data_IF_685302647554
#
_entry.id   IF_685302647554
#
_cell.length_a   1.000
_cell.length_b   1.000
_cell.length_c   1.000
_cell.angle_alpha   90.00
_cell.angle_beta   90.00
_cell.angle_gamma   90.00
#
_symmetry.space_group_name_H-M   'P 1'
#
loop_
_entity.id
_entity.type
_entity.pdbx_description
1 polymer ?
#
# COMPACT_ATOMS: atom_id res chain seq x y z
N UNK A 1 -40.33 11.36 14.08
CA UNK A 1 -38.79 10.79 14.26
C UNK A 1 -38.34 9.83 13.97
N UNK A 2 -37.71 9.66 12.60
CA UNK A 2 -37.29 8.42 11.91
C UNK A 2 -35.71 8.24 12.28
N UNK A 3 -35.35 6.72 12.90
CA UNK A 3 -33.97 6.61 13.04
C UNK A 3 -33.62 5.96 12.05
N UNK A 4 -32.52 6.90 11.28
CA UNK A 4 -32.00 5.84 10.29
C UNK A 4 -30.98 5.34 10.87
N UNK A 5 -31.46 3.86 11.29
CA UNK A 5 -30.85 2.97 11.37
C UNK A 5 -29.30 3.16 10.27
N UNK A 6 -28.28 3.47 10.65
CA UNK A 6 -26.96 3.48 9.66
C UNK A 6 -26.57 1.93 9.95
N UNK A 7 -26.52 1.09 8.96
CA UNK A 7 -26.32 -0.33 8.78
C UNK A 7 -24.51 -0.06 9.18
N UNK A 8 -23.81 -0.23 10.54
CA UNK A 8 -22.23 -0.44 10.04
C UNK A 8 -21.99 -1.76 9.50
N UNK A 9 -21.49 -0.84 8.43
CA UNK A 9 -20.89 -1.92 7.50
C UNK A 9 -19.20 -2.14 8.09
N UNK A 10 -19.03 -3.52 8.14
CA UNK A 10 -17.88 -3.66 9.00
C UNK A 10 -16.91 -3.46 8.12
N UNK A 11 -15.76 -2.43 8.14
CA UNK A 11 -15.06 -2.15 7.84
C UNK A 11 -13.49 -3.31 7.67
N UNK A 12 -13.21 -2.94 6.35
CA UNK A 12 -12.43 -4.20 6.43
C UNK A 12 -11.24 -3.74 6.79
N UNK A 13 -10.38 -2.56 7.08
CA UNK A 13 -9.71 -2.28 7.99
C UNK A 13 -10.05 -1.63 8.63
N UNK A 14 -9.49 -2.21 10.66
CA UNK A 14 -10.25 -2.14 12.16
C UNK A 14 -9.34 -1.24 12.64
N UNK A 15 -9.75 -0.45 13.16
CA UNK A 15 -9.18 0.12 14.68
C UNK A 15 -9.09 -0.53 15.90
N UNK A 16 -7.72 -0.85 16.37
CA UNK A 16 -7.41 -1.77 17.60
C UNK A 16 -7.15 -0.77 18.61
N UNK A 17 -8.39 -0.71 20.07
CA UNK A 17 -7.42 -0.27 20.93
C UNK A 17 -5.65 -0.20 20.90
N UNK A 18 -5.31 0.73 22.14
CA UNK A 18 -3.85 0.49 22.70
C UNK A 18 -4.13 -0.85 23.29
N UNK A 19 -4.52 -1.24 24.21
CA UNK A 19 -4.83 -2.97 24.55
C UNK A 19 -4.58 -4.16 23.84
N UNK A 20 -4.76 -3.73 22.79
CA UNK A 20 -4.58 -4.96 21.61
C UNK A 20 -2.94 -5.08 21.38
N UNK A 21 -2.11 -4.19 21.58
CA UNK A 21 -0.54 -4.36 21.11
C UNK A 21 -0.07 -5.38 22.57
N UNK A 22 0.36 -6.56 22.05
CA UNK A 22 0.85 -7.70 23.18
C UNK A 22 2.59 -7.54 23.36
N UNK A 23 3.39 -6.53 22.39
CA UNK A 23 4.73 -6.48 22.69
C UNK A 23 5.55 -6.28 21.43
N UNK A 24 6.06 -5.82 20.99
CA UNK A 24 7.63 -5.51 20.02
C UNK A 24 7.82 -7.06 19.86
N UNK A 25 8.38 -7.15 18.76
CA UNK A 25 9.29 -8.76 18.47
C UNK A 25 10.20 -7.95 17.77
N UNK A 26 10.77 -7.59 16.86
CA UNK A 26 11.86 -6.94 16.31
C UNK A 26 11.54 -5.76 15.52
N UNK A 27 12.70 -4.82 15.50
CA UNK A 27 13.07 -4.05 14.50
C UNK A 27 12.35 -4.63 12.80
N UNK A 28 12.33 -4.25 11.96
CA UNK A 28 12.40 -4.60 10.33
C UNK A 28 13.90 -3.64 10.07
N UNK A 29 15.16 -3.81 9.98
CA UNK A 29 16.28 -3.78 9.68
C UNK A 29 15.82 -2.56 8.56
N UNK A 30 15.72 -1.61 8.35
CA UNK A 30 15.63 -0.33 7.81
C UNK A 30 16.06 -0.63 6.11
N UNK A 31 17.04 -1.08 5.80
CA UNK A 31 17.85 -1.42 4.40
C UNK A 31 18.43 0.27 4.17
N UNK A 32 18.99 -0.12 2.88
CA UNK A 32 18.59 1.88 1.96
C UNK A 32 17.48 2.41 1.92
N UNK A 33 16.40 2.93 2.32
CA UNK A 33 15.86 3.71 1.87
C UNK A 33 14.47 3.55 2.46
N UNK A 34 14.17 3.06 3.51
CA UNK A 34 12.93 2.78 4.52
C UNK A 34 12.31 4.33 4.61
N UNK A 35 11.18 4.60 4.26
CA UNK A 35 10.52 6.11 4.54
C UNK A 35 9.68 6.25 5.89
N UNK A 36 9.52 4.81 6.25
CA UNK A 36 8.52 4.59 7.45
C UNK A 36 9.70 3.84 8.30
N UNK A 37 9.24 3.97 9.98
CA UNK A 37 9.97 3.25 11.03
C UNK A 37 9.28 1.73 10.89
N UNK A 38 9.75 0.86 10.96
CA UNK A 38 8.71 -0.67 10.73
C UNK A 38 9.55 -1.56 11.95
N UNK A 39 8.34 -2.00 12.23
CA UNK A 39 8.54 -3.12 13.38
C UNK A 39 7.47 -4.15 13.59
N UNK A 40 8.07 -5.70 13.58
CA UNK A 40 6.96 -6.70 13.85
C UNK A 40 6.71 -6.61 15.33
N UNK A 41 4.95 -6.77 15.55
CA UNK A 41 4.51 -6.76 16.98
C UNK A 41 3.62 -7.87 16.64
N UNK A 42 3.05 -8.20 17.53
CA UNK A 42 2.23 -9.43 18.32
C UNK A 42 0.99 -8.30 18.94
N UNK A 43 -0.19 -8.65 17.94
CA UNK A 43 -1.68 -7.86 18.50
C UNK A 43 -2.70 -9.30 18.57
N UNK A 44 -3.58 -8.99 19.45
CA UNK A 44 -5.01 -9.54 19.56
C UNK A 44 -5.82 -8.73 18.93
N UNK A 45 -6.60 -9.29 18.08
CA UNK A 45 -7.35 -9.09 16.69
C UNK A 45 -8.75 -9.91 17.20
N UNK A 46 -8.70 -10.60 18.09
CA UNK A 46 -10.43 -10.80 18.68
C UNK A 46 -10.03 -11.35 20.11
N UNK A 47 -11.28 -11.84 20.72
CA UNK A 47 -10.89 -12.70 22.08
C UNK A 47 -9.79 -13.76 22.35
N UNK A 48 -9.44 -14.63 21.55
CA UNK A 48 -8.70 -15.97 21.51
C UNK A 48 -7.60 -15.50 19.73
N UNK A 49 -7.47 -14.79 19.12
CA UNK A 49 -6.75 -14.55 18.00
C UNK A 49 -6.08 -13.22 18.37
N UNK A 50 -4.64 -13.99 17.91
CA UNK A 50 -3.18 -13.56 17.96
C UNK A 50 -2.60 -13.49 16.72
N UNK A 51 -1.99 -12.53 16.44
CA UNK A 51 -1.31 -12.21 14.68
C UNK A 51 -0.28 -11.58 15.33
N UNK A 52 0.65 -11.68 14.57
CA UNK A 52 1.93 -11.06 13.73
C UNK A 52 1.94 -9.82 12.87
N UNK A 53 2.24 -8.91 13.04
CA UNK A 53 2.04 -8.09 12.11
C UNK A 53 3.17 -7.03 12.35
N UNK A 54 3.21 -6.63 10.89
CA UNK A 54 4.59 -5.39 10.32
C UNK A 54 3.36 -4.06 10.61
N UNK A 55 3.99 -3.53 11.42
CA UNK A 55 3.92 -1.74 12.01
C UNK A 55 4.88 -1.35 11.43
N UNK A 56 4.00 0.18 10.36
CA UNK A 56 4.82 0.72 9.88
C UNK A 56 3.92 2.64 10.32
N UNK A 57 4.78 3.19 11.25
CA UNK A 57 5.05 4.65 11.74
C UNK A 57 5.17 5.35 10.78
N UNK A 58 3.85 6.31 10.34
CA UNK A 58 4.65 7.38 9.27
C UNK A 58 4.34 8.87 10.29
N UNK A 59 5.10 9.61 10.30
CA UNK A 59 5.25 11.25 10.73
C UNK A 59 3.81 11.74 10.53
N UNK A 60 3.02 12.51 11.05
CA UNK A 60 2.11 13.76 10.35
C UNK A 60 3.33 14.68 10.23
N UNK A 61 2.53 15.16 8.82
CA UNK A 61 3.28 16.61 8.62
C UNK A 61 2.12 17.54 8.31
N UNK A 62 1.95 18.86 9.06
CA UNK A 62 1.11 19.23 8.73
C UNK A 62 -0.02 18.93 8.97
N UNK A 63 -0.68 18.22 10.34
CA UNK A 63 -1.61 17.75 10.52
C UNK A 63 -2.30 16.30 9.43
N UNK A 64 -1.20 15.80 8.31
CA UNK A 64 -1.49 14.84 7.18
C UNK A 64 -0.52 13.65 7.90
N UNK A 65 -1.11 13.03 7.50
CA UNK A 65 -0.80 11.24 7.75
C UNK A 65 -0.19 10.68 6.28
N UNK A 66 0.10 11.19 5.11
CA UNK A 66 0.02 10.93 3.42
C UNK A 66 0.50 9.54 3.43
N UNK A 67 1.56 8.89 4.48
CA UNK A 67 2.34 7.44 3.88
C UNK A 67 1.20 6.41 4.37
N UNK A 68 0.47 6.74 5.78
CA UNK A 68 -1.02 6.04 5.82
C UNK A 68 -1.92 5.44 5.27
N UNK A 69 -1.97 7.03 4.15
CA UNK A 69 -3.26 7.32 3.49
C UNK A 69 -2.73 6.26 2.33
N UNK A 70 -1.40 6.53 1.84
CA UNK A 70 -1.25 5.70 0.49
C UNK A 70 -1.10 4.14 1.03
N UNK A 71 -0.69 3.85 1.62
CA UNK A 71 -0.99 2.17 2.36
C UNK A 71 -2.60 1.96 2.59
N UNK A 72 -3.64 2.92 3.03
CA UNK A 72 -5.11 2.68 3.49
C UNK A 72 -5.69 2.03 2.02
N UNK A 73 -5.43 3.19 1.18
CA UNK A 73 -5.69 3.19 -0.56
C UNK A 73 -4.75 1.90 -0.85
N UNK A 74 -3.69 1.86 -1.23
CA UNK A 74 -3.55 0.65 -2.03
C UNK A 74 -3.76 -0.57 -1.30
N UNK A 75 -4.05 -0.63 -0.01
CA UNK A 75 -4.81 -2.12 0.64
C UNK A 75 -6.44 -2.44 -0.04
N UNK A 76 -6.84 -1.64 0.11
CA UNK A 76 -8.44 -1.37 -0.07
C UNK A 76 -8.81 -1.82 -1.79
N UNK A 77 -8.01 -0.82 -2.58
CA UNK A 77 -7.95 -1.19 -3.79
C UNK A 77 -7.53 -2.39 -4.36
N UNK A 78 -6.14 -3.20 -3.62
CA UNK A 78 -5.98 -4.53 -4.02
C UNK A 78 -6.70 -5.41 -3.14
N UNK A 79 -7.30 -5.22 -2.35
CA UNK A 79 -8.83 -6.07 -1.70
C UNK A 79 -9.73 -6.33 -2.80
N UNK A 80 -9.60 -5.17 -3.03
CA UNK A 80 -11.50 -5.24 -4.12
C UNK A 80 -11.01 -5.94 -5.41
N UNK A 81 -9.83 -5.52 -6.15
CA UNK A 81 -9.09 -6.30 -7.36
C UNK A 81 -8.89 -7.64 -7.32
N UNK A 82 -8.91 -8.24 -5.81
CA UNK A 82 -8.83 -9.51 -5.25
C UNK A 82 -7.49 -9.67 -5.81
N UNK A 83 -6.25 -9.10 -5.60
CA UNK A 83 -4.72 -9.10 -5.79
C UNK A 83 -4.88 -9.32 -4.72
N UNK A 84 -3.62 -10.83 -4.18
CA UNK A 84 -3.28 -11.39 -3.00
C UNK A 84 -2.28 -10.18 -2.42
N UNK A 85 -3.00 -10.70 -1.19
CA UNK A 85 -2.35 -9.20 0.36
C UNK A 85 -2.12 -10.06 1.60
N UNK A 86 -1.64 -9.18 2.66
CA UNK A 86 -1.92 -9.88 3.85
C UNK A 86 -3.16 -9.88 4.25
N UNK A 87 -3.91 -11.05 4.68
CA UNK A 87 -5.24 -11.29 4.66
C UNK A 87 -6.24 -9.85 6.04
N UNK A 88 -5.14 -9.74 6.88
CA UNK A 88 -5.40 -8.59 7.35
C UNK A 88 -5.10 -7.25 7.49
N UNK A 89 -5.33 -6.38 7.62
CA UNK A 89 -4.93 -5.01 7.41
C UNK A 89 -5.69 -4.17 8.67
N UNK A 90 -4.74 -3.93 9.76
CA UNK A 90 -5.62 -2.36 10.54
C UNK A 90 -4.86 -1.53 11.19
N UNK A 91 -5.83 -0.31 11.78
CA UNK A 91 -4.87 0.59 12.60
C UNK A 91 -4.51 0.37 14.22
N UNK A 92 -3.75 0.34 14.23
CA UNK A 92 -3.26 -0.09 15.83
C UNK A 92 -2.80 1.19 16.39
N UNK A 93 -2.99 1.26 17.90
CA UNK A 93 -2.46 2.55 18.60
C UNK A 93 -1.23 2.05 19.38
N UNK A 94 0.12 1.92 18.82
CA UNK A 94 1.49 1.57 19.76
C UNK A 94 2.16 2.37 20.64
N UNK A 95 2.14 1.64 21.57
CA UNK A 95 2.96 2.33 22.96
C UNK A 95 4.39 2.71 22.84
N UNK A 96 4.26 4.14 22.29
CA UNK A 96 5.81 4.18 22.03
C UNK A 96 6.86 3.90 22.93
N UNK A 97 6.89 3.95 24.25
CA UNK A 97 7.74 3.56 25.19
C UNK A 97 8.29 2.85 25.35
N UNK A 98 7.32 1.69 24.54
CA UNK A 98 7.76 0.02 24.54
C UNK A 98 8.73 -0.44 23.36
N UNK A 99 8.39 0.61 22.28
CA UNK A 99 9.27 0.23 21.04
C UNK A 99 10.56 1.40 20.82
N UNK A 100 10.27 2.23 21.79
CA UNK A 100 11.94 3.30 22.48
C UNK A 100 13.36 2.62 22.48
N UNK A 101 13.42 1.69 21.87
CA UNK A 101 14.60 1.05 22.38
C UNK A 101 16.01 1.82 21.88
N UNK A 102 17.03 1.81 22.06
CA UNK A 102 18.60 2.22 21.38
C UNK A 102 18.50 1.76 19.61
N UNK A 103 17.80 1.19 19.22
CA UNK A 103 17.89 1.00 17.97
C UNK A 103 16.53 1.52 17.18
N UNK A 104 15.37 2.10 17.93
CA UNK A 104 14.89 3.05 17.36
C UNK A 104 14.89 4.44 16.54
N UNK A 105 14.47 4.70 16.07
CA UNK A 105 14.90 6.32 15.05
C UNK A 105 14.83 7.18 15.49
N UNK A 106 15.23 8.60 15.47
CA UNK A 106 15.31 9.72 16.07
C UNK A 106 14.20 10.02 15.92
N UNK A 107 13.13 9.82 15.06
CA UNK A 107 11.71 10.29 15.16
C UNK A 107 10.65 9.49 15.83
N UNK A 108 10.86 8.25 15.73
CA UNK A 108 10.28 7.54 17.14
C UNK A 108 10.67 7.99 18.74
N UNK A 109 12.46 8.02 18.94
CA UNK A 109 12.72 9.11 19.97
C UNK A 109 11.93 10.32 20.74
N UNK A 110 11.94 10.88 19.27
CA UNK A 110 11.09 12.29 19.82
C UNK A 110 9.74 12.04 19.90
N UNK A 111 8.64 11.33 18.95
CA UNK A 111 7.94 11.12 19.27
C UNK A 111 7.21 10.61 20.72
N UNK A 112 8.06 9.75 21.31
CA UNK A 112 8.12 8.50 22.64
C UNK A 112 8.26 9.94 23.86
N UNK A 113 8.72 11.18 23.44
CA UNK A 113 8.86 12.11 24.58
C UNK A 113 7.28 12.97 24.10
N UNK A 114 6.62 12.82 23.42
CA UNK A 114 5.35 14.31 23.37
C UNK A 114 4.40 13.26 23.44
N UNK A 115 4.22 12.01 23.20
CA UNK A 115 3.17 11.30 23.07
C UNK A 115 2.98 9.67 23.50
N UNK A 116 2.11 9.27 24.63
CA UNK A 116 2.32 7.59 24.74
C UNK A 116 2.02 6.54 23.76
N UNK A 117 0.79 7.01 23.37
CA UNK A 117 0.92 6.28 21.81
C UNK A 117 0.42 6.55 20.36
N UNK A 118 0.80 6.27 19.19
CA UNK A 118 0.82 6.49 18.15
C UNK A 118 0.60 5.69 16.94
N UNK A 119 -0.33 6.28 16.27
CA UNK A 119 -1.06 5.46 15.05
C UNK A 119 -0.21 4.66 14.10
N UNK A 120 -0.19 3.31 13.89
CA UNK A 120 0.62 2.79 12.89
C UNK A 120 -0.20 2.23 12.00
N UNK A 121 0.09 1.76 10.75
CA UNK A 121 -0.58 0.66 9.77
C UNK A 121 -0.44 -0.40 9.94
N UNK A 122 -0.85 -0.94 9.73
CA UNK A 122 -0.56 -2.93 10.50
C UNK A 122 -1.16 -4.14 9.71
N UNK A 123 -0.42 -4.56 8.95
CA UNK A 123 -0.91 -5.71 8.13
C UNK A 123 0.08 -6.88 8.45
N UNK A 124 -1.20 -8.14 8.51
CA UNK A 124 -0.97 -9.60 8.61
C UNK A 124 0.56 -9.99 8.68
N UNK A 125 1.37 -10.06 9.23
CA UNK A 125 2.60 -10.92 8.69
C UNK A 125 2.14 -12.31 7.62
N UNK A 126 2.98 -12.31 6.65
CA UNK A 126 2.84 -13.56 5.59
C UNK A 126 3.61 -14.00 5.88
N UNK A 127 3.52 -15.78 5.74
CA UNK A 127 4.22 -16.56 5.57
C UNK A 127 5.68 -16.43 4.40
N UNK A 128 6.23 -16.76 4.08
CA UNK A 128 7.12 -15.90 3.21
C UNK A 128 8.12 -15.28 3.51
N UNK A 129 9.07 -14.99 2.61
CA UNK A 129 9.75 -13.83 2.59
C UNK A 129 9.82 -12.82 1.09
N UNK A 130 10.06 -11.87 1.34
CA UNK A 130 10.38 -11.09 0.11
C UNK A 130 10.54 -11.21 -1.17
N UNK A 131 10.34 -11.14 -2.21
CA UNK A 131 10.91 -12.44 -2.96
C UNK A 131 12.24 -11.93 -4.00
N UNK A 132 12.93 -10.81 -3.66
CA UNK A 132 14.18 -10.52 -4.06
C UNK A 132 15.24 -10.70 -3.05
N UNK A 133 14.29 -10.69 -1.68
CA UNK A 133 15.44 -10.50 -0.30
C UNK A 133 16.77 -11.37 -0.72
N UNK A 134 17.78 -11.12 0.47
CA UNK A 134 18.99 -11.32 -0.22
C UNK A 134 19.10 -12.27 -1.71
N UNK A 135 18.47 -12.19 -2.77
CA UNK A 135 18.68 -13.07 -3.66
C UNK A 135 20.13 -13.04 -4.59
N UNK A 136 20.56 -13.96 -4.64
CA UNK A 136 21.96 -13.83 -5.63
C UNK A 136 21.42 -13.29 -7.57
N UNK A 137 22.18 -11.95 -7.69
CA UNK A 137 21.84 -11.81 -8.87
C UNK A 137 21.96 -13.31 -10.51
N UNK A 138 22.56 -13.90 -9.45
CA UNK A 138 22.13 -15.28 -10.93
C UNK A 138 20.89 -16.23 -10.71
N UNK A 139 20.05 -15.54 -9.62
CA UNK A 139 18.97 -16.19 -9.56
C UNK A 139 17.78 -15.53 -10.03
N UNK A 140 18.24 -14.04 -10.26
CA UNK A 140 17.04 -13.32 -10.32
C UNK A 140 16.61 -13.44 -11.82
N UNK A 141 17.06 -13.28 -13.02
CA UNK A 141 16.33 -13.85 -14.02
C UNK A 141 15.28 -15.10 -13.83
N UNK A 142 15.12 -16.47 -13.19
CA UNK A 142 14.47 -17.29 -12.59
C UNK A 142 13.56 -16.55 -11.46
N UNK A 143 13.53 -15.68 -10.76
CA UNK A 143 12.38 -14.80 -10.21
C UNK A 143 11.76 -14.03 -11.12
N UNK A 144 12.03 -13.06 -11.91
CA UNK A 144 11.60 -12.94 -13.05
C UNK A 144 10.27 -13.49 -14.23
N UNK A 145 11.07 -14.70 -14.34
CA UNK A 145 10.05 -15.85 -15.13
C UNK A 145 9.34 -16.01 -14.29
N UNK A 146 9.53 -16.32 -12.95
CA UNK A 146 8.17 -16.75 -12.12
C UNK A 146 7.11 -15.76 -11.81
N UNK A 147 7.70 -14.36 -11.81
CA UNK A 147 6.63 -13.79 -11.30
C UNK A 147 6.08 -13.03 -12.55
N UNK A 148 6.84 -13.16 -14.14
CA UNK A 148 5.90 -12.97 -15.17
C UNK A 148 5.11 -14.20 -15.71
N UNK A 149 4.98 -15.21 -14.84
CA UNK A 149 4.06 -16.34 -14.84
C UNK A 149 2.94 -16.31 -13.65
N UNK A 150 3.00 -15.32 -12.89
CA UNK A 150 1.69 -14.99 -12.07
C UNK A 150 0.63 -14.53 -12.67
N UNK A 151 -0.30 -15.09 -12.18
CA UNK A 151 -1.62 -14.98 -13.09
C UNK A 151 -2.47 -13.27 -12.38
N UNK A 152 -2.11 -13.01 -11.42
CA UNK A 152 -2.68 -11.42 -10.91
C UNK A 152 -1.47 -10.51 -11.27
N UNK A 153 -0.34 -11.33 -11.72
CA UNK A 153 0.27 -10.04 -12.80
C UNK A 153 0.28 -8.71 -13.39
N UNK A 154 -1.02 -8.79 -14.44
CA UNK A 154 -1.24 -7.93 -14.73
C UNK A 154 -2.89 -7.05 -13.69
N UNK A 155 -3.56 -7.55 -12.75
CA UNK A 155 -4.12 -6.43 -12.36
C UNK A 155 -3.00 -6.15 -11.75
N UNK A 156 -2.10 -6.03 -10.56
CA UNK A 156 -0.80 -6.02 -9.99
C UNK A 156 -0.39 -4.39 -10.59
N UNK A 157 -0.07 -5.14 -12.02
CA UNK A 157 0.12 -3.70 -12.87
C UNK A 157 -0.53 -2.18 -13.06
N UNK A 158 -1.49 -3.18 -12.90
CA UNK A 158 -3.23 -1.88 -13.59
C UNK A 158 -3.30 -1.46 -12.17
N UNK A 159 -3.03 -1.87 -10.74
CA UNK A 159 -3.50 -1.55 -9.81
C UNK A 159 -2.32 -0.11 -9.77
N UNK A 160 -1.06 -0.64 -9.63
CA UNK A 160 -0.25 0.37 -9.49
C UNK A 160 0.01 1.77 -10.57
N UNK A 161 -0.68 1.37 -12.18
CA UNK A 161 -0.68 2.19 -12.64
C UNK A 161 -2.59 2.94 -11.70
N UNK A 162 -3.13 2.61 -11.78
CA UNK A 162 -4.71 3.23 -10.86
C UNK A 162 -4.23 3.90 -9.70
N UNK A 163 -3.54 3.74 -8.99
CA UNK A 163 -3.11 4.15 -7.85
C UNK A 163 -2.13 5.28 -7.98
N UNK A 164 -1.42 5.02 -8.54
CA UNK A 164 0.17 5.81 -9.21
C UNK A 164 1.23 5.45 -8.05
N UNK A 165 1.43 3.85 -7.92
CA UNK A 165 2.01 3.13 -7.06
C UNK A 165 3.41 3.43 -7.69
N UNK A 166 4.50 4.45 -7.44
CA UNK A 166 5.74 4.09 -8.10
C UNK A 166 6.75 3.47 -7.24
N UNK A 167 6.54 2.68 -6.52
CA UNK A 167 7.64 2.08 -5.44
C UNK A 167 7.52 0.47 -6.19
N UNK A 168 6.48 -0.02 -6.50
CA UNK A 168 6.28 -1.58 -6.71
C UNK A 168 7.26 -2.35 -7.13
N UNK A 169 8.92 -2.42 -6.38
CA UNK A 169 9.81 -3.01 -7.14
C UNK A 169 9.62 -4.83 -6.16
N UNK A 170 10.30 -5.65 -6.98
CA UNK A 170 9.86 -7.15 -6.75
C UNK A 170 10.21 -7.44 -4.58
N UNK A 171 11.20 -6.81 -4.44
CA UNK A 171 10.47 -6.81 -2.65
C UNK A 171 9.73 -6.41 -1.96
N UNK A 172 8.79 -5.88 -2.90
CA UNK A 172 7.11 -5.36 -2.65
C UNK A 172 6.27 -6.71 -2.72
N UNK A 173 6.76 -7.40 -3.26
CA UNK A 173 5.76 -9.15 -3.26
C UNK A 173 6.92 -9.89 -2.44
N UNK A 174 5.56 -10.24 -1.89
CA UNK A 174 6.13 -11.70 -0.50
C UNK A 174 5.64 -13.06 -1.79
N UNK A 175 6.90 -14.26 -1.93
CA UNK A 175 6.60 -15.50 -3.06
C UNK A 175 5.43 -16.61 -1.64
N UNK A 176 4.32 -16.63 -2.19
CA UNK A 176 3.65 -17.34 -1.28
C UNK A 176 3.25 -18.93 -2.24
N UNK A 177 3.95 -19.02 -3.26
CA UNK A 177 4.28 -19.93 -3.87
C UNK A 177 4.75 -20.13 -5.23
N UNK A 178 4.77 -21.59 -5.85
CA UNK A 178 5.61 -21.11 -7.20
C UNK A 178 4.13 -20.69 -7.99
N UNK A 179 5.18 -19.49 -8.69
CA UNK A 179 4.46 -18.52 -9.64
C UNK A 179 2.96 -17.53 -8.74
N UNK A 180 3.63 -18.00 -7.20
CA UNK A 180 1.91 -17.00 -6.90
C UNK A 180 2.99 -15.61 -5.53
N UNK A 181 2.44 -14.96 -5.66
CA UNK A 181 3.06 -14.00 -4.96
C UNK A 181 1.57 -13.12 -4.35
N UNK A 182 1.93 -12.61 -3.41
CA UNK A 182 1.00 -11.40 -2.63
C UNK A 182 1.88 -9.99 -2.34
N UNK A 183 1.09 -8.92 -3.01
CA UNK A 183 1.83 -7.44 -2.87
C UNK A 183 1.69 -7.11 -1.29
N UNK A 184 2.74 -6.25 -1.53
CA UNK A 184 3.10 -5.29 0.44
C UNK A 184 3.32 -4.02 -0.05
N UNK A 185 3.28 -3.05 0.46
CA UNK A 185 3.84 -1.87 0.69
C UNK A 185 3.49 -0.88 -0.49
N UNK A 186 2.61 -0.19 -0.41
CA UNK A 186 1.74 0.79 -0.53
C UNK A 186 2.80 2.20 -0.69
N UNK A 187 3.15 2.18 0.38
CA UNK A 187 3.55 4.11 0.95
C UNK A 187 3.60 4.99 0.15
N UNK A 188 4.45 4.69 -1.39
CA UNK A 188 4.83 5.56 -1.52
C UNK A 188 3.75 5.77 -3.12
N UNK A 189 2.72 7.07 -3.21
CA UNK A 189 1.77 6.92 -4.40
C UNK A 189 2.24 8.26 -4.63
N UNK A 190 1.82 9.01 -6.41
CA UNK A 190 1.82 9.70 -7.01
C UNK A 190 2.86 10.99 -6.93
N UNK A 191 4.11 10.09 -6.69
CA UNK A 191 5.31 11.02 -7.02
C UNK A 191 6.41 11.30 -7.69
N UNK A 192 6.07 12.13 -8.51
CA UNK A 192 6.62 12.43 -10.25
C UNK A 192 8.14 12.35 -9.59
N UNK A 193 8.99 11.30 -11.22
CA UNK A 193 10.55 10.81 -10.86
C UNK A 193 11.20 11.99 -10.50
N UNK A 194 11.47 13.23 -10.69
CA UNK A 194 11.95 14.47 -10.60
C UNK A 194 12.17 14.90 -8.98
N UNK A 195 11.26 14.18 -8.31
CA UNK A 195 10.79 15.10 -6.88
C UNK A 195 11.65 14.26 -6.21
N UNK A 196 11.89 15.37 -4.85
CA UNK A 196 12.89 14.79 -3.96
C UNK A 196 12.19 14.66 -2.34
N UNK A 197 10.78 14.11 -2.95
CA UNK A 197 9.76 14.18 -1.77
C UNK A 197 9.77 12.47 -1.51
N UNK A 198 9.32 12.24 -0.34
CA UNK A 198 8.91 10.94 -0.06
C UNK A 198 7.38 10.87 0.00
N UNK A 199 6.44 11.76 0.26
CA UNK A 199 4.85 12.13 -0.43
C UNK A 199 4.52 12.85 -0.78
N UNK A 200 3.62 12.32 -1.76
CA UNK A 200 2.94 13.56 -2.78
C UNK A 200 2.26 14.73 -1.77
N UNK A 201 2.43 15.97 -3.28
CA UNK A 201 1.92 17.32 -2.69
C UNK A 201 0.93 17.50 -3.63
N UNK A 202 0.06 18.40 -3.66
CA UNK A 202 -1.51 18.66 -3.99
C UNK A 202 -0.79 18.84 -6.03
N UNK A 203 0.05 19.25 -5.67
CA UNK A 203 0.31 19.65 -7.18
C UNK A 203 1.02 18.53 -8.06
N UNK A 204 1.76 17.30 -7.29
CA UNK A 204 1.51 15.97 -7.77
C UNK A 204 0.59 14.99 -8.50
N UNK A 205 -0.84 16.11 -8.22
CA UNK A 205 -1.92 15.12 -8.33
C UNK A 205 -2.72 15.32 -9.40
N UNK A 206 -1.99 15.04 -10.50
CA UNK A 206 -2.38 14.49 -11.84
C UNK A 206 -3.04 13.35 -12.52
N UNK A 207 -4.53 13.34 -12.59
CA UNK A 207 -4.85 11.88 -12.85
C UNK A 207 -4.46 11.78 -14.07
N UNK A 208 -4.17 12.64 -15.01
CA UNK A 208 -3.30 12.11 -16.25
C UNK A 208 -1.84 11.66 -16.47
N UNK A 209 -1.18 12.26 -15.48
CA UNK A 209 0.13 11.67 -15.26
C UNK A 209 0.64 10.12 -15.75
N UNK A 210 1.53 9.88 -16.58
CA UNK A 210 2.22 8.44 -16.60
C UNK A 210 3.00 8.47 -15.48
N UNK A 211 2.80 8.06 -14.29
CA UNK A 211 3.77 7.54 -12.83
C UNK A 211 4.71 6.70 -13.51
N UNK A 212 5.57 6.39 -12.51
CA UNK A 212 6.42 4.88 -12.76
C UNK A 212 5.90 4.19 -12.42
N UNK A 213 6.33 2.93 -13.20
CA UNK A 213 5.31 1.72 -13.10
C UNK A 213 6.78 0.74 -12.88
N UNK A 214 6.95 -0.05 -11.63
CA UNK A 214 8.52 -0.10 -11.37
C UNK A 214 8.30 -1.61 -11.31
N UNK A 215 7.41 -2.55 -11.45
CA UNK A 215 6.58 -3.24 -11.69
C UNK A 215 7.02 -4.18 -13.16
N UNK A 216 6.45 -2.93 -13.95
CA UNK A 216 6.46 -3.15 -15.58
C UNK A 216 8.20 -3.19 -16.08
N UNK A 217 8.41 -1.77 -14.90
CA UNK A 217 10.41 -1.74 -15.91
C UNK A 217 11.26 -2.74 -15.53
N UNK A 218 10.74 -3.48 -14.52
CA UNK A 218 11.92 -4.62 -13.29
C UNK A 218 11.81 -6.15 -14.12
N UNK A 219 10.32 -6.07 -14.86
CA UNK A 219 10.29 -7.51 -15.12
C UNK A 219 10.31 -7.45 -16.70
N UNK A 220 10.09 -6.66 -17.79
CA UNK A 220 9.62 -6.23 -19.11
C UNK A 220 10.52 -4.86 -19.68
N UNK A 221 11.59 -4.85 -18.57
CA UNK A 221 12.24 -3.29 -19.38
C UNK A 221 11.10 -1.97 -20.02
N UNK A 222 10.03 -1.95 -19.20
CA UNK A 222 9.05 -1.38 -19.61
C UNK A 222 8.03 -1.37 -20.74
N UNK A 223 8.14 -2.52 -21.62
CA UNK A 223 7.81 -3.72 -22.81
C UNK A 223 7.41 -4.52 -22.89
N UNK A 224 6.01 -4.85 -22.06
CA UNK A 224 5.64 -6.09 -21.35
C UNK A 224 4.98 -6.75 -23.15
N UNK A 225 4.66 -8.04 -23.13
CA UNK A 225 4.07 -9.07 -24.41
C UNK A 225 2.84 -8.63 -24.82
N UNK A 226 2.42 -8.50 -26.05
CA UNK A 226 1.02 -8.57 -26.51
C UNK A 226 0.21 -9.01 -25.41
N UNK A 227 0.37 -10.41 -24.61
CA UNK A 227 -0.36 -10.95 -24.37
C UNK A 227 -0.98 -10.57 -22.67
N UNK A 228 0.38 -9.57 -22.33
CA UNK A 228 0.14 -9.02 -20.65
C UNK A 228 -0.35 -7.88 -20.85
N UNK A 229 0.09 -6.52 -22.20
CA UNK A 229 -0.72 -5.52 -22.29
C UNK A 229 -2.32 -6.00 -22.09
N UNK A 230 -2.83 -7.31 -23.61
CA UNK A 230 -4.51 -7.09 -22.91
C UNK A 230 -4.81 -7.49 -21.99
N UNK A 231 -4.47 -8.47 -21.24
CA UNK A 231 -4.78 -8.79 -19.87
C UNK A 231 -5.01 -7.66 -18.91
N UNK A 232 -3.81 -6.84 -18.88
CA UNK A 232 -3.79 -5.91 -18.21
C UNK A 232 -5.01 -4.31 -18.81
N UNK A 233 -4.63 -4.80 -19.73
CA UNK A 233 -5.89 -3.51 -20.38
C UNK A 233 -7.69 -4.18 -20.06
N UNK A 234 -7.65 -5.66 -20.23
CA UNK A 234 -8.67 -6.08 -19.54
C UNK A 234 -9.09 -6.18 -18.07
N UNK A 235 -7.98 -5.96 -17.33
CA UNK A 235 -8.19 -5.40 -15.71
C UNK A 235 -9.11 -3.82 -15.42
N UNK A 236 -8.29 -2.87 -16.62
CA UNK A 236 -9.10 -1.68 -16.92
C UNK A 236 -10.67 -1.41 -16.01
N UNK A 237 -11.39 -2.43 -17.08
CA UNK A 237 -12.71 -2.48 -17.05
C UNK A 237 -13.51 -2.78 -15.53
N UNK A 238 -12.83 -3.42 -14.74
CA UNK A 238 -13.16 -3.77 -12.94
C UNK A 238 -12.44 -2.69 -12.18
N UNK A 239 -11.66 -1.79 -12.59
CA UNK A 239 -10.77 -0.44 -11.73
C UNK A 239 -12.22 0.23 -11.08
N UNK A 240 -13.22 0.78 -11.78
CA UNK A 240 -14.13 1.75 -11.26
C UNK A 240 -14.70 0.60 -10.28
N UNK A 241 -15.73 -0.43 -10.76
CA UNK A 241 -16.16 -1.39 -10.29
C UNK A 241 -15.47 -1.19 -8.86
N UNK A 242 -14.20 -1.71 -8.68
CA UNK A 242 -13.51 -2.21 -7.69
C UNK A 242 -13.12 -0.82 -6.51
N UNK A 243 -13.40 0.26 -6.85
CA UNK A 243 -13.25 1.54 -6.34
C UNK A 243 -14.72 2.02 -5.41
N UNK A 244 -15.55 1.92 -6.35
CA UNK A 244 -16.41 2.00 -5.81
C UNK A 244 -17.14 0.89 -4.66
N UNK A 245 -16.63 -0.34 -4.80
CA UNK A 245 -17.27 -1.09 -3.75
C UNK A 245 -16.19 -1.01 -2.25
N UNK A 246 -15.51 -0.13 -2.88
CA UNK A 246 -14.53 0.33 -0.75
C UNK A 246 -14.48 1.57 -1.00
N UNK A 247 -15.22 2.67 -2.01
CA UNK A 247 -15.37 4.26 -1.69
C UNK A 247 -15.62 4.47 -0.20
N UNK A 248 -16.64 4.14 0.53
CA UNK A 248 -17.02 4.93 1.49
C UNK A 248 -16.21 4.71 2.79
N UNK A 249 -15.48 3.23 2.27
CA UNK A 249 -14.15 3.35 3.48
C UNK A 249 -13.14 3.99 3.13
N UNK A 250 -12.57 3.94 2.04
CA UNK A 250 -11.59 5.06 1.45
C UNK A 250 -11.65 6.66 2.32
N UNK A 251 -13.01 7.24 1.47
CA UNK A 251 -13.21 8.01 2.00
C UNK A 251 -13.64 8.62 3.78
N UNK A 252 -13.41 7.24 4.20
CA UNK A 252 -13.67 7.51 6.26
C UNK A 252 -12.32 7.55 6.56
N UNK A 253 -11.13 6.82 5.58
CA UNK A 253 -10.02 7.12 6.08
C UNK A 253 -9.24 8.60 5.80
N UNK A 254 -9.08 8.43 4.24
CA UNK A 254 -8.83 10.18 4.14
C UNK A 254 -9.04 11.48 4.84
N UNK A 255 -10.34 11.15 5.30
CA UNK A 255 -11.07 12.28 5.82
C UNK A 255 -10.48 12.67 7.82
N UNK A 256 -9.89 11.16 8.00
CA UNK A 256 -9.48 11.22 8.78
C UNK A 256 -7.99 11.48 9.08
N UNK A 257 -7.08 11.51 8.03
CA UNK A 257 -5.73 11.14 7.73
C UNK A 257 -5.60 12.58 7.21
N UNK A 258 -6.22 13.13 6.28
CA UNK A 258 -5.99 14.11 5.52
C UNK A 258 -6.58 15.86 6.35
N UNK A 259 -5.60 16.69 5.47
CA UNK A 259 -6.69 17.86 5.69
C UNK A 259 -8.16 17.77 4.73
N UNK A 260 -9.02 18.86 5.00
CA UNK A 260 -10.48 18.91 4.00
C UNK A 260 -9.96 18.86 2.84
N UNK A 261 -9.12 20.07 2.16
CA UNK A 261 -8.33 20.09 0.99
C UNK A 261 -7.84 19.01 0.97
N UNK A 262 -6.57 18.56 1.35
CA UNK A 262 -6.07 17.40 0.76
C UNK A 262 -7.13 16.36 0.46
N UNK A 263 -7.82 16.41 0.91
CA UNK A 263 -8.90 14.89 1.12
C UNK A 263 -9.42 15.32 0.02
N UNK A 264 -10.04 16.54 -0.57
CA UNK A 264 -10.94 16.68 -2.07
C UNK A 264 -9.81 16.15 -3.09
N UNK A 265 -9.24 16.96 -2.81
CA UNK A 265 -7.92 16.34 -4.18
C UNK A 265 -7.45 15.63 -4.48
N UNK A 266 -7.31 14.41 -3.60
CA UNK A 266 -6.88 13.51 -3.56
C UNK A 266 -7.94 12.37 -3.95
N UNK A 267 -9.02 12.59 -3.31
CA UNK A 267 -10.36 12.23 -3.50
C UNK A 267 -10.47 12.29 -5.03
N UNK A 268 -10.64 13.57 -5.73
CA UNK A 268 -10.47 14.14 -7.15
C UNK A 268 -9.46 13.05 -7.68
N UNK A 269 -8.05 12.65 -7.48
CA UNK A 269 -7.37 12.56 -8.23
C UNK A 269 -7.59 10.95 -8.56
N UNK A 270 -7.89 10.06 -7.33
CA UNK A 270 -8.18 8.66 -7.60
C UNK A 270 -9.08 8.56 -8.11
N UNK A 271 -10.21 8.95 -8.20
CA UNK A 271 -11.37 8.88 -8.71
C UNK A 271 -11.33 9.26 -10.20
N UNK A 272 -10.95 10.53 -10.82
CA UNK A 272 -10.24 10.65 -12.03
C UNK A 272 -9.71 9.71 -12.89
N UNK A 273 -8.42 9.31 -12.10
CA UNK A 273 -7.39 8.63 -12.54
C UNK A 273 -8.06 7.08 -12.71
N UNK A 274 -8.73 6.49 -11.81
CA UNK A 274 -9.70 5.48 -11.89
C UNK A 274 -10.72 5.19 -13.22
N UNK A 275 -11.17 6.10 -13.32
CA UNK A 275 -12.27 6.62 -14.99
C UNK A 275 -11.37 6.37 -15.74
N UNK A 276 -9.89 6.78 -16.11
CA UNK A 276 -9.06 7.19 -17.04
C UNK A 276 -8.14 5.87 -17.10
N UNK A 277 -8.53 5.15 -16.22
CA UNK A 277 -7.43 4.04 -16.61
C UNK A 277 -6.62 3.28 -17.76
N UNK A 278 -8.34 2.66 -18.26
CA UNK A 278 -7.75 2.16 -19.78
C UNK A 278 -6.86 3.15 -20.62
N UNK A 279 -7.36 4.57 -20.66
CA UNK A 279 -6.53 5.44 -21.42
C UNK A 279 -5.14 5.73 -20.95
N UNK A 280 -5.05 5.23 -19.47
CA UNK A 280 -3.61 5.54 -19.15
C UNK A 280 -2.66 4.28 -19.13
N UNK A 281 -3.68 3.20 -19.36
CA UNK A 281 -2.13 2.05 -19.95
C UNK A 281 -2.59 2.12 -21.14
N UNK A 282 -3.28 2.28 -22.20
CA UNK A 282 -3.12 2.10 -23.57
C UNK A 282 -1.95 3.30 -23.79
N UNK A 283 -1.96 4.30 -23.15
CA UNK A 283 -1.02 5.38 -23.72
C UNK A 283 0.48 4.67 -22.64
N UNK A 284 0.34 4.42 -21.72
CA UNK A 284 1.75 3.64 -21.40
C UNK A 284 2.23 2.59 -22.28
N UNK A 285 1.36 1.83 -22.93
CA UNK A 285 1.91 0.63 -24.03
C UNK A 285 2.12 1.35 -25.50
N UNK A 286 2.12 2.00 -25.82
CA UNK A 286 1.90 3.16 -26.89
C UNK A 286 1.09 2.04 -27.87
N UNK A 287 -0.51 1.86 -27.69
CA UNK A 287 -1.58 1.65 -27.84
C UNK A 287 -2.18 2.25 -28.42
N UNK A 288 -2.48 2.95 -29.84
CA UNK A 288 -3.10 4.26 -30.00
C UNK A 288 -4.91 3.16 -29.59
N UNK A 289 -5.61 4.33 -29.84
CA UNK A 289 -6.91 4.13 -29.35
C UNK A 289 -7.79 3.48 -30.68
#
# INVERSE_FOLDING_TARGET
MTTTQTSSQTRLIRILEPSAYRGMLHWVDPGDGHISDVHVARYSVGPETSVEAYSKIYPYDDGKNRGMVNEITGYLVCHALGIPQPARAFVAFVPLRQICTPDASPMIQALAEQVEHYPAFCTQRLDGKSAAYRLPEIALPGLIKDVQGWSKLPAAMALDDQIANVDRHLNNLIRTGKNSFAVIDNGILAIPPASDTHHWKVEHLDALALFRNRLCEHLFDGVPPNKTVSATLGVAQNCLPAVDSVIDELEFWWGKLLTSEDCEKFRAFILERTSQIEAILRRRYNRLL
#
